data_IF_052836444702
#
_entry.id   IF_052836444702
#
_cell.length_a   1.000
_cell.length_b   1.000
_cell.length_c   1.000
_cell.angle_alpha   90.00
_cell.angle_beta   90.00
_cell.angle_gamma   90.00
#
_symmetry.space_group_name_H-M   'P 1'
#
loop_
_entity.id
_entity.type
_entity.pdbx_description
1 polymer ?
#
# COMPACT_ATOMS: atom_id res chain seq x y z
N UNK A 1 -13.94 -8.56 -17.50
CA UNK A 1 -13.22 -9.17 -16.10
C UNK A 1 -13.34 -8.05 -15.40
N UNK A 2 -13.90 -7.58 -14.05
CA UNK A 2 -13.67 -6.35 -13.03
C UNK A 2 -12.41 -6.13 -12.90
N UNK A 3 -12.09 -5.00 -12.39
CA UNK A 3 -10.78 -4.24 -12.49
C UNK A 3 -10.44 -5.41 -10.52
N UNK A 4 -9.19 -6.31 -10.69
CA UNK A 4 -8.67 -6.61 -9.46
C UNK A 4 -8.43 -5.82 -8.06
N UNK A 5 -8.81 -5.77 -6.96
CA UNK A 5 -8.52 -5.38 -5.98
C UNK A 5 -7.48 -5.67 -5.08
N UNK A 6 -6.67 -4.88 -4.61
CA UNK A 6 -5.92 -5.23 -3.46
C UNK A 6 -6.10 -4.53 -2.21
N UNK A 7 -5.41 -4.77 -1.27
CA UNK A 7 -5.51 -4.29 0.07
C UNK A 7 -4.38 -4.65 0.70
N UNK A 8 -3.75 -3.67 1.73
CA UNK A 8 -2.37 -3.99 2.44
C UNK A 8 -2.70 -3.80 4.18
N UNK A 9 -2.39 -4.87 4.76
CA UNK A 9 -2.47 -5.15 6.03
C UNK A 9 -0.98 -4.74 6.73
N UNK A 10 -0.72 -3.43 7.51
CA UNK A 10 0.52 -3.26 8.18
C UNK A 10 0.22 -4.02 9.43
N UNK A 11 1.06 -4.45 9.84
CA UNK A 11 0.95 -4.99 11.34
C UNK A 11 2.22 -4.51 12.41
N UNK A 12 2.24 -3.24 12.88
CA UNK A 12 3.43 -2.79 13.26
C UNK A 12 2.76 -2.18 14.88
N UNK A 13 3.12 -1.98 15.50
CA UNK A 13 3.21 -1.22 16.97
C UNK A 13 3.90 -0.20 17.29
N UNK A 14 4.78 0.24 15.94
CA UNK A 14 6.31 1.36 16.27
C UNK A 14 4.91 2.10 15.28
N UNK A 15 4.23 1.81 14.20
CA UNK A 15 3.73 2.86 13.48
C UNK A 15 2.05 3.17 14.39
N UNK A 16 1.52 2.67 15.30
CA UNK A 16 1.05 2.87 15.68
C UNK A 16 1.11 3.84 16.95
N UNK A 17 2.10 3.50 17.54
CA UNK A 17 2.89 4.31 18.58
C UNK A 17 3.40 5.86 18.00
N UNK A 18 3.03 6.02 16.42
CA UNK A 18 3.60 7.30 16.28
C UNK A 18 6.00 7.12 16.23
N UNK A 19 5.94 6.22 16.35
CA UNK A 19 7.81 6.10 15.89
C UNK A 19 8.26 6.19 14.93
N UNK A 20 7.41 5.65 14.27
CA UNK A 20 7.73 4.90 12.38
C UNK A 20 6.48 5.70 11.43
N UNK A 21 7.40 6.21 10.36
CA UNK A 21 6.25 6.72 9.50
C UNK A 21 5.67 5.78 8.14
N UNK A 22 4.90 5.42 8.35
CA UNK A 22 4.05 4.29 7.03
C UNK A 22 4.88 4.41 5.99
N UNK A 23 5.59 3.94 5.08
CA UNK A 23 5.11 4.13 3.36
C UNK A 23 5.36 2.74 2.24
N UNK A 24 5.71 1.77 3.39
CA UNK A 24 5.13 0.86 2.30
C UNK A 24 3.64 0.47 2.00
N UNK A 25 2.59 0.77 1.96
CA UNK A 25 1.40 0.92 1.32
C UNK A 25 1.49 2.28 0.40
N UNK A 26 1.91 3.31 0.71
CA UNK A 26 1.87 3.82 0.14
C UNK A 26 2.74 3.98 -1.68
N UNK A 27 3.90 3.09 -1.23
CA UNK A 27 4.39 2.47 -2.33
C UNK A 27 4.07 1.58 -3.08
N UNK A 28 3.57 0.78 -2.37
CA UNK A 28 2.66 -0.70 -3.20
C UNK A 28 1.20 0.16 -3.59
N UNK A 29 0.48 1.08 -3.51
CA UNK A 29 -0.30 1.87 -4.20
C UNK A 29 -0.11 2.22 -5.18
N UNK A 30 1.51 3.10 -5.33
CA UNK A 30 2.08 3.41 -6.82
C UNK A 30 2.14 2.43 -7.77
N UNK A 31 3.06 1.20 -7.01
CA UNK A 31 2.83 0.08 -7.73
C UNK A 31 1.68 -1.21 -7.90
N UNK A 32 0.50 -0.65 -7.73
CA UNK A 32 -0.49 -1.32 -7.83
C UNK A 32 -1.43 -0.72 -9.02
N UNK A 33 -1.08 0.72 -9.31
CA UNK A 33 -1.81 1.00 -10.82
C UNK A 33 -1.10 1.44 -11.72
N UNK A 34 0.13 1.19 -11.80
CA UNK A 34 0.55 0.53 -13.43
C UNK A 34 0.03 -1.00 -14.03
N UNK A 35 -0.77 -1.59 -13.10
CA UNK A 35 -1.04 -2.84 -13.25
C UNK A 35 -2.14 -3.34 -13.55
N UNK A 36 -3.08 -1.89 -13.33
CA UNK A 36 -4.24 -1.55 -13.50
C UNK A 36 -5.58 -2.66 -12.25
N UNK A 37 -4.66 -2.49 -11.08
CA UNK A 37 -5.60 -2.77 -9.42
C UNK A 37 -5.66 -1.67 -9.13
N UNK A 38 -6.73 -2.39 -8.91
CA UNK A 38 -7.61 -0.61 -7.51
C UNK A 38 -6.84 -1.30 -6.37
N UNK A 39 -5.87 -0.04 -5.16
CA UNK A 39 -5.40 -0.30 -4.35
C UNK A 39 -6.47 0.11 -3.00
N UNK A 40 -7.69 -0.82 -2.65
CA UNK A 40 -8.68 -0.66 -1.94
C UNK A 40 -9.18 -0.25 -0.75
N UNK A 41 -7.94 -0.53 0.59
CA UNK A 41 -7.44 -0.90 1.46
C UNK A 41 -6.84 -0.91 2.14
N UNK A 42 -6.27 -0.01 2.82
CA UNK A 42 -4.84 0.23 4.06
C UNK A 42 -5.61 -0.02 5.20
N UNK A 43 -5.17 -1.28 6.16
CA UNK A 43 -4.97 -0.51 7.74
C UNK A 43 -4.02 -1.25 8.61
N UNK A 44 -4.09 -0.39 9.44
CA UNK A 44 -2.63 -0.79 10.38
C UNK A 44 -3.46 -1.41 11.58
N UNK A 45 -3.05 -2.52 11.83
CA UNK A 45 -2.88 -3.30 13.52
C UNK A 45 -1.93 -3.08 14.18
N UNK A 46 -2.08 -3.71 15.20
CA UNK A 46 -1.10 -4.11 16.33
C UNK A 46 -0.68 -5.42 16.16
N UNK A 47 0.63 -5.68 17.17
CA UNK A 47 1.40 -6.93 17.11
C UNK A 47 0.68 -8.57 17.69
N UNK A 48 -0.46 -7.24 18.15
CA UNK A 48 -1.27 -8.42 19.46
C UNK A 48 -1.87 -9.58 18.22
N UNK A 49 -2.48 -10.52 18.73
CA UNK A 49 -2.60 -11.91 18.00
C UNK A 49 -3.75 -11.60 17.48
N UNK A 50 -4.59 -11.69 18.40
CA UNK A 50 -6.25 -11.19 18.99
C UNK A 50 -6.31 -10.25 17.35
N UNK A 51 -5.17 -9.34 17.65
CA UNK A 51 -5.72 -7.88 15.74
C UNK A 51 -5.46 -8.85 15.06
N UNK A 52 -4.52 -9.27 15.06
CA UNK A 52 -3.79 -9.65 13.42
C UNK A 52 -5.00 -10.53 12.99
N UNK A 53 -5.38 -11.74 13.93
CA UNK A 53 -6.16 -12.43 13.58
C UNK A 53 -7.61 -12.12 12.92
N UNK A 54 -8.47 -11.34 13.83
CA UNK A 54 -9.09 -10.49 12.68
C UNK A 54 -8.96 -9.72 12.25
N UNK A 55 -7.91 -9.21 11.93
CA UNK A 55 -7.65 -7.89 10.57
C UNK A 55 -7.85 -8.95 9.28
N UNK A 56 -6.86 -10.38 9.66
CA UNK A 56 -6.56 -11.03 8.40
C UNK A 56 -8.00 -11.82 8.25
N UNK A 57 -8.79 -11.54 9.37
CA UNK A 57 -9.97 -12.63 8.59
C UNK A 57 -10.77 -11.21 7.92
N UNK A 58 -11.19 -10.00 8.09
CA UNK A 58 -11.66 -9.07 7.67
C UNK A 58 -11.16 -9.25 5.94
N UNK A 59 -9.88 -9.04 5.81
CA UNK A 59 -9.10 -9.08 4.62
C UNK A 59 -9.33 -9.87 3.86
N UNK A 60 -9.97 -11.19 4.39
CA UNK A 60 -9.88 -12.41 3.44
C UNK A 60 -11.35 -12.84 3.26
N UNK A 61 -12.54 -12.42 4.08
CA UNK A 61 -13.92 -12.61 4.12
C UNK A 61 -14.81 -11.59 3.81
N UNK A 62 -14.33 -10.67 4.23
CA UNK A 62 -15.40 -9.30 4.14
C UNK A 62 -15.41 -8.24 2.72
N UNK A 63 -14.17 -8.19 2.58
CA UNK A 63 -13.53 -6.81 2.11
C UNK A 63 -13.35 -6.81 0.37
N UNK A 64 -14.11 -8.28 0.30
CA UNK A 64 -14.29 -8.93 -1.16
C UNK A 64 -13.15 -8.23 -2.17
N UNK A 65 -11.46 -8.50 -1.69
CA UNK A 65 -10.35 -8.37 -2.26
C UNK A 65 -10.06 -9.65 -3.15
N UNK A 66 -9.22 -9.52 -4.18
CA UNK A 66 -8.61 -9.92 -4.73
C UNK A 66 -6.93 -10.59 -4.10
N UNK A 67 -6.70 -9.85 -3.77
CA UNK A 67 -4.95 -9.60 -3.61
C UNK A 67 -4.33 -9.13 -1.82
N UNK A 68 -4.11 -9.47 -1.06
CA UNK A 68 -3.86 -9.08 0.11
C UNK A 68 -2.24 -8.86 0.16
N UNK A 69 -1.48 -7.66 0.65
CA UNK A 69 0.01 -7.96 0.63
C UNK A 69 -0.68 -7.77 2.70
N UNK A 70 0.42 -8.28 3.32
CA UNK A 70 0.53 -7.80 4.50
C UNK A 70 2.43 -6.93 4.68
N UNK A 71 2.76 -6.31 5.56
CA UNK A 71 3.68 -5.50 5.73
C UNK A 71 4.20 -5.55 7.60
N UNK A 72 5.50 -6.52 8.34
CA UNK A 72 5.52 -6.53 9.00
C UNK A 72 5.74 -7.47 10.40
N UNK A 73 5.81 -7.76 11.13
CA UNK A 73 6.03 -8.90 12.15
C UNK A 73 6.54 -10.17 11.54
N UNK A 74 7.27 -10.21 10.86
CA UNK A 74 8.36 -11.46 10.27
C UNK A 74 9.59 -11.55 11.18
N UNK A 75 10.03 -11.10 11.82
CA UNK A 75 11.11 -11.06 12.95
C UNK A 75 11.10 -12.46 13.72
N UNK A 76 12.29 -12.42 14.51
CA UNK A 76 13.00 -13.10 15.56
C UNK A 76 12.39 -13.17 16.43
N UNK A 77 11.67 -11.92 17.11
CA UNK A 77 11.32 -11.50 18.65
C UNK A 77 9.66 -12.49 18.74
N UNK A 78 9.25 -12.23 19.99
CA UNK A 78 8.31 -12.76 20.25
C UNK A 78 7.05 -12.05 19.92
N UNK A 79 7.11 -10.83 19.85
CA UNK A 79 6.13 -9.56 19.05
C UNK A 79 6.14 -10.21 17.46
N UNK A 80 6.98 -10.35 16.70
CA UNK A 80 6.72 -10.86 15.65
C UNK A 80 5.78 -12.37 15.49
N UNK A 81 4.49 -11.88 15.22
CA UNK A 81 3.26 -12.69 15.51
C UNK A 81 2.64 -12.85 14.08
N UNK A 82 3.31 -12.41 12.82
CA UNK A 82 2.25 -12.41 11.77
C UNK A 82 2.02 -13.61 11.14
N UNK A 83 2.80 -14.26 11.15
CA UNK A 83 2.54 -16.06 10.28
C UNK A 83 1.90 -16.66 11.41
N UNK A 84 1.93 -16.75 12.85
CA UNK A 84 0.87 -17.10 13.62
C UNK A 84 -0.91 -16.70 13.45
N UNK A 85 -0.23 -15.45 13.26
CA UNK A 85 -2.19 -14.48 13.26
C UNK A 85 -2.19 -15.17 12.05
N UNK A 86 -1.58 -15.13 10.40
CA UNK A 86 -2.36 -15.74 9.60
C UNK A 86 -2.95 -17.16 9.33
N UNK A 87 -1.96 -17.96 10.41
CA UNK A 87 -2.46 -19.58 10.52
C UNK A 87 -3.77 -19.70 11.19
N UNK A 88 -3.35 -19.03 12.25
CA UNK A 88 -4.69 -18.97 12.97
C UNK A 88 -6.03 -18.43 11.73
N UNK A 89 -6.05 -17.46 11.47
CA UNK A 89 -6.91 -17.08 10.92
C UNK A 89 -7.50 -17.93 9.67
N UNK A 90 -6.80 -18.61 8.99
CA UNK A 90 -7.49 -19.68 7.75
C UNK A 90 -7.45 -20.95 8.16
N UNK A 91 -7.12 -21.23 9.86
CA UNK A 91 -7.38 -22.60 10.43
C UNK A 91 -6.39 -23.52 9.45
N UNK A 92 -5.06 -23.35 9.79
CA UNK A 92 -4.19 -23.69 9.23
C UNK A 92 -3.12 -23.95 10.40
N UNK A 93 -2.40 -25.15 10.64
CA UNK A 93 -1.05 -25.41 11.46
C UNK A 93 -0.30 -24.35 10.96
N UNK A 94 1.01 -23.95 12.18
CA UNK A 94 2.50 -23.72 11.80
C UNK A 94 2.98 -24.83 11.61
N UNK A 95 3.86 -25.05 10.23
CA UNK A 95 4.96 -25.30 9.64
C UNK A 95 6.30 -25.47 9.64
N UNK A 96 7.32 -25.58 9.91
CA UNK A 96 8.50 -25.85 9.48
C UNK A 96 8.92 -26.82 8.81
N UNK A 97 8.96 -26.72 7.45
CA UNK A 97 9.48 -27.52 6.25
C UNK A 97 10.99 -28.07 6.05
N UNK A 98 11.52 -29.23 6.00
CA UNK A 98 12.83 -28.91 5.86
C UNK A 98 13.82 -27.97 4.83
N UNK A 99 13.42 -27.57 4.06
CA UNK A 99 13.30 -26.44 3.05
C UNK A 99 13.65 -25.25 3.56
N UNK A 100 12.51 -25.02 4.59
CA UNK A 100 12.36 -23.44 5.01
C UNK A 100 14.03 -23.44 5.95
N UNK A 101 14.07 -24.68 6.62
CA UNK A 101 14.81 -24.41 7.89
C UNK A 101 16.85 -24.85 7.21
N UNK A 102 16.90 -25.20 5.97
CA UNK A 102 17.83 -24.93 5.09
C UNK A 102 18.71 -24.20 4.19
N UNK A 103 17.12 -23.54 3.90
CA UNK A 103 17.36 -22.04 3.32
C UNK A 103 17.97 -21.00 4.81
N UNK A 104 17.34 -20.97 5.88
CA UNK A 104 17.88 -20.40 7.08
C UNK A 104 19.00 -20.98 7.48
N UNK A 105 19.83 -22.02 7.39
CA UNK A 105 20.58 -22.10 7.73
C UNK A 105 21.89 -21.43 6.60
N UNK A 106 21.67 -21.62 5.34
CA UNK A 106 22.71 -20.85 4.40
C UNK A 106 22.36 -19.46 4.41
N UNK A 107 21.06 -18.63 5.20
CA UNK A 107 21.30 -17.16 5.32
C UNK A 107 22.33 -17.37 6.39
N UNK A 108 22.10 -17.97 7.74
CA UNK A 108 23.31 -18.12 9.04
C UNK A 108 24.45 -17.80 8.17
N UNK A 109 25.00 -18.96 7.68
CA UNK A 109 26.45 -18.84 6.97
C UNK A 109 26.71 -17.90 6.56
N UNK A 110 26.14 -17.49 5.51
CA UNK A 110 26.39 -16.22 4.82
C UNK A 110 26.64 -14.91 5.74
N UNK A 111 25.93 -14.89 6.74
CA UNK A 111 25.44 -13.60 7.07
C UNK A 111 26.63 -14.16 8.53
N UNK A 112 27.36 -15.30 9.20
CA UNK A 112 28.45 -15.45 9.46
C UNK A 112 29.99 -15.30 9.11
N UNK A 113 29.72 -15.11 7.60
CA UNK A 113 31.12 -15.00 7.10
C UNK A 113 31.35 -13.29 6.62
N UNK A 114 30.06 -12.88 6.53
CA UNK A 114 30.18 -11.52 6.57
C UNK A 114 30.10 -10.78 8.04
N UNK A 115 30.23 -11.24 8.90
CA UNK A 115 30.66 -10.54 10.13
C UNK A 115 28.92 -10.40 10.95
N UNK A 116 27.58 -10.31 10.47
CA UNK A 116 26.71 -9.93 11.02
C UNK A 116 25.85 -11.01 11.76
N UNK A 117 26.36 -12.59 11.69
CA UNK A 117 25.53 -13.37 12.83
C UNK A 117 26.94 -14.06 13.62
N UNK A 118 26.75 -14.33 14.87
CA UNK A 118 28.06 -14.66 15.70
C UNK A 118 28.04 -15.94 15.53
N UNK A 119 27.04 -16.80 15.34
CA UNK A 119 27.03 -18.36 14.88
C UNK A 119 26.49 -18.75 13.00
N UNK A 120 27.29 -19.59 12.60
CA UNK A 120 26.80 -20.03 11.45
C UNK A 120 25.53 -21.07 11.14
N UNK A 121 24.67 -21.16 12.83
CA UNK A 121 23.25 -21.99 12.87
C UNK A 121 22.42 -21.06 13.76
N UNK A 122 21.02 -21.15 13.01
CA UNK A 122 20.26 -20.53 13.11
C UNK A 122 19.77 -20.84 14.59
N UNK A 123 19.43 -19.78 15.57
CA UNK A 123 19.26 -19.86 16.81
C UNK A 123 17.56 -19.92 16.89
N UNK A 124 16.66 -20.44 18.00
CA UNK A 124 15.84 -20.30 18.21
C UNK A 124 14.56 -18.98 17.75
N UNK A 125 14.79 -17.99 17.76
CA UNK A 125 14.60 -16.85 16.87
C UNK A 125 14.20 -16.91 15.20
N UNK A 126 15.06 -17.27 14.73
CA UNK A 126 15.52 -17.72 13.51
C UNK A 126 14.50 -19.02 12.84
N UNK A 127 14.88 -20.03 13.72
CA UNK A 127 13.69 -21.20 13.38
C UNK A 127 12.61 -20.60 13.95
N UNK A 128 12.37 -19.99 14.59
CA UNK A 128 10.45 -19.68 14.31
C UNK A 128 10.35 -19.30 13.32
N UNK A 129 11.09 -18.12 12.60
CA UNK A 129 10.66 -18.11 11.10
C UNK A 129 10.73 -18.80 10.03
N UNK A 130 10.99 -20.02 10.31
CA UNK A 130 11.16 -20.96 9.46
C UNK A 130 9.52 -21.41 9.51
N UNK A 131 8.39 -20.86 10.28
CA UNK A 131 7.08 -21.78 10.49
C UNK A 131 6.29 -20.90 9.24
N UNK A 132 5.70 -21.25 8.43
CA UNK A 132 4.83 -20.98 7.36
C UNK A 132 3.40 -21.41 7.91
N UNK A 133 2.14 -20.76 7.54
CA UNK A 133 1.09 -21.62 7.35
C UNK A 133 1.26 -22.86 6.57
N UNK A 134 0.51 -24.24 7.08
CA UNK A 134 0.21 -25.06 6.03
C UNK A 134 -0.37 -25.10 4.98
N UNK A 135 0.38 -25.41 3.44
CA UNK A 135 0.42 -25.35 2.19
C UNK A 135 0.56 -24.24 1.76
N UNK A 136 1.04 -23.00 2.48
CA UNK A 136 1.81 -22.12 2.44
C UNK A 136 2.88 -21.99 1.11
N UNK A 137 3.04 -21.45 -0.05
CA UNK A 137 4.43 -21.50 -0.78
C UNK A 137 5.35 -20.76 -0.20
N UNK A 138 6.55 -20.46 0.11
CA UNK A 138 7.72 -19.70 0.62
C UNK A 138 8.12 -18.84 -0.35
N UNK A 139 8.03 -17.43 0.17
CA UNK A 139 8.81 -16.83 -0.79
C UNK A 139 10.16 -15.91 0.02
N UNK A 140 11.10 -16.50 -0.44
CA UNK A 140 13.00 -16.27 0.20
C UNK A 140 13.24 -14.83 -0.12
N UNK A 141 13.66 -14.13 1.31
CA UNK A 141 14.01 -12.85 1.00
C UNK A 141 15.53 -13.11 0.66
N UNK A 142 16.27 -12.20 -0.91
CA UNK A 142 17.13 -11.87 -0.69
C UNK A 142 17.96 -11.02 0.25
N UNK A 143 17.42 -9.93 0.53
CA UNK A 143 18.30 -8.85 1.55
C UNK A 143 18.25 -9.16 2.93
N UNK A 144 17.42 -10.11 3.15
CA UNK A 144 17.22 -10.20 4.85
C UNK A 144 17.08 -11.95 5.36
N UNK A 145 16.80 -12.13 6.40
CA UNK A 145 16.41 -13.48 7.23
C UNK A 145 14.96 -13.91 7.19
N UNK A 146 14.12 -12.66 6.53
CA UNK A 146 12.25 -12.86 7.04
C UNK A 146 12.01 -13.85 5.51
N UNK A 147 11.64 -14.88 5.88
CA UNK A 147 10.73 -15.59 5.06
C UNK A 147 9.33 -15.16 5.07
N UNK A 148 8.75 -14.70 3.27
CA UNK A 148 7.42 -14.53 3.55
C UNK A 148 6.58 -15.68 3.13
N UNK A 149 5.30 -15.67 2.51
CA UNK A 149 4.22 -16.51 2.73
C UNK A 149 3.33 -16.05 1.44
N UNK A 150 3.00 -17.27 0.39
CA UNK A 150 1.95 -16.96 -0.53
C UNK A 150 0.53 -17.75 0.36
N UNK A 151 -0.50 -17.16 0.92
CA UNK A 151 -1.72 -17.86 1.25
C UNK A 151 -2.60 -17.89 0.05
N UNK A 152 -3.77 -18.77 -0.02
CA UNK A 152 -4.90 -18.66 -0.95
C UNK A 152 -5.80 -18.91 0.72
N UNK A 153 -7.03 -17.99 0.90
CA UNK A 153 -7.82 -18.10 1.82
C UNK A 153 -9.00 -17.15 1.38
N UNK A 154 -10.60 -17.28 2.42
CA UNK A 154 -11.46 -16.97 2.14
C UNK A 154 -12.35 -17.93 1.29
N UNK A 155 -13.80 -17.44 1.54
CA UNK A 155 -14.88 -18.09 0.41
C UNK A 155 -14.63 -17.95 -0.89
N UNK A 156 -14.31 -16.53 -1.26
CA UNK A 156 -13.96 -16.24 -2.62
C UNK A 156 -12.05 -16.37 -2.67
N UNK A 157 -11.46 -16.84 -3.44
CA UNK A 157 -9.92 -16.83 -3.14
C UNK A 157 -9.22 -15.83 -3.50
N UNK A 158 -8.93 -15.43 -1.84
CA UNK A 158 -8.07 -14.35 -2.13
C UNK A 158 -6.73 -14.54 -1.71
N UNK A 159 -5.70 -14.09 -2.09
CA UNK A 159 -3.98 -14.56 -2.47
C UNK A 159 -3.55 -13.43 -1.52
N UNK A 160 -3.42 -13.80 -0.48
CA UNK A 160 -2.40 -13.02 0.15
C UNK A 160 -0.92 -13.32 0.24
N UNK A 161 -0.07 -12.27 0.46
CA UNK A 161 1.26 -12.64 -0.15
C UNK A 161 1.62 -11.62 1.43
N UNK A 162 2.98 -12.39 1.94
CA UNK A 162 3.18 -11.57 3.70
C UNK A 162 4.88 -11.05 3.44
N UNK A 163 4.42 -10.37 3.38
CA UNK A 163 6.31 -9.45 3.56
C UNK A 163 6.61 -8.53 4.90
N UNK A 164 7.98 -8.58 4.63
CA UNK A 164 8.99 -7.86 5.64
C UNK A 164 8.06 -6.14 5.86
N UNK A 165 8.40 -5.56 7.31
CA UNK A 165 8.04 -4.20 7.39
C UNK A 165 9.34 -3.50 6.70
N UNK A 166 10.61 -3.99 6.43
CA UNK A 166 11.60 -2.98 6.38
C UNK A 166 11.38 -2.78 4.76
N UNK A 167 11.48 -1.61 4.44
CA UNK A 167 10.98 -1.40 2.86
C UNK A 167 11.39 -1.76 1.77
N UNK A 168 13.06 -1.80 2.17
CA UNK A 168 13.83 -2.50 1.11
C UNK A 168 13.47 -4.35 0.83
N UNK A 169 13.59 -4.42 2.09
CA UNK A 169 13.28 -6.09 1.95
C UNK A 169 12.25 -6.07 1.44
N UNK A 170 10.57 -5.28 1.43
CA UNK A 170 9.53 -5.45 1.32
C UNK A 170 9.38 -5.01 -0.59
N UNK A 171 10.27 -4.03 -0.75
CA UNK A 171 10.09 -3.72 -2.29
C UNK A 171 10.84 -4.97 -2.82
N UNK A 172 12.01 -5.67 -2.68
CA UNK A 172 12.29 -6.52 -3.27
C UNK A 172 11.48 -7.70 -3.66
N UNK A 173 11.00 -8.21 -2.47
CA UNK A 173 10.26 -9.40 -2.26
C UNK A 173 9.05 -8.93 -3.46
N UNK A 174 8.52 -7.92 -3.24
CA UNK A 174 7.69 -7.62 -3.85
C UNK A 174 7.84 -7.79 -5.46
N UNK A 175 8.78 -7.20 -6.04
CA UNK A 175 9.33 -7.11 -7.20
C UNK A 175 9.30 -8.68 -7.61
N UNK A 176 10.18 -9.44 -6.81
CA UNK A 176 10.45 -10.51 -7.50
C UNK A 176 9.39 -12.09 -7.10
N UNK A 177 8.64 -12.08 -6.28
CA UNK A 177 7.49 -13.09 -5.68
C UNK A 177 5.79 -12.23 -6.17
N UNK A 178 5.61 -11.31 -5.73
CA UNK A 178 4.28 -10.21 -5.75
C UNK A 178 3.92 -10.03 -7.20
N UNK A 179 4.46 -9.19 -7.85
CA UNK A 179 3.97 -8.70 -8.66
C UNK A 179 4.33 -9.31 -10.00
N UNK A 180 5.10 -10.66 -10.34
CA UNK A 180 4.89 -11.84 -11.26
C UNK A 180 3.09 -12.44 -11.19
N UNK A 181 2.75 -12.31 -9.55
CA UNK A 181 1.53 -13.26 -9.43
C UNK A 181 -0.02 -12.56 -9.69
N UNK A 182 0.53 -11.31 -9.94
CA UNK A 182 -0.82 -9.98 -9.73
C UNK A 182 -1.31 -10.73 -11.03
N UNK A 183 -2.44 -10.70 -11.60
CA UNK A 183 -2.94 -10.40 -13.51
C UNK A 183 -3.38 -8.72 -13.78
N UNK A 184 -2.78 -8.94 -14.51
CA UNK A 184 -2.70 -7.17 -15.07
C UNK A 184 -3.60 -7.00 -15.49
N UNK A 185 -3.90 -5.90 -15.44
CA UNK A 185 -5.98 -5.51 -15.65
C UNK A 185 -5.28 -3.94 -16.87
N UNK A 186 -6.47 -3.45 -17.25
CA UNK A 186 -5.57 -2.08 -18.19
C UNK A 186 -5.28 -0.93 -16.89
N UNK A 187 -4.46 -0.82 -17.49
CA UNK A 187 -3.19 0.25 -16.59
C UNK A 187 -4.53 1.32 -15.70
N UNK A 188 -4.38 2.01 -14.76
CA UNK A 188 -5.30 2.97 -14.30
C UNK A 188 -4.52 4.41 -14.69
N UNK A 189 -5.13 4.81 -15.40
CA UNK A 189 -4.60 6.73 -16.05
C UNK A 189 -4.93 7.68 -15.00
N UNK A 190 -4.19 8.90 -14.70
CA UNK A 190 -4.90 9.96 -14.26
C UNK A 190 -4.31 10.94 -14.90
N UNK A 191 -5.16 11.79 -14.58
CA UNK A 191 -5.20 13.27 -15.39
C UNK A 191 -5.66 14.23 -14.79
N UNK A 192 -4.68 15.36 -14.49
CA UNK A 192 -5.44 16.26 -13.95
C UNK A 192 -5.46 17.56 -14.51
N UNK A 193 -6.43 18.55 -14.29
CA UNK A 193 -6.35 20.00 -14.38
C UNK A 193 -6.45 20.81 -13.83
N UNK A 194 -6.48 21.30 -13.79
CA UNK A 194 -5.44 22.95 -12.96
C UNK A 194 -6.46 24.13 -13.19
N UNK A 195 -7.20 24.75 -12.30
CA UNK A 195 -8.55 25.82 -12.08
C UNK A 195 -7.93 27.15 -11.13
N UNK A 196 -8.07 28.07 -11.57
CA UNK A 196 -7.71 28.75 -10.91
C UNK A 196 -9.14 29.63 -9.74
N UNK A 197 -10.10 28.64 -9.01
CA UNK A 197 -11.76 29.47 -8.53
C UNK A 197 -11.38 28.81 -7.40
N UNK A 198 -12.53 28.98 -6.60
CA UNK A 198 -12.60 28.45 -5.02
C UNK A 198 -13.51 27.29 -5.31
N UNK A 199 -12.67 26.03 -4.75
CA UNK A 199 -13.52 24.76 -5.13
C UNK A 199 -15.34 24.50 -4.53
N UNK A 200 -15.92 25.40 -3.74
CA UNK A 200 -17.28 25.18 -3.96
C UNK A 200 -17.81 26.14 -4.92
N UNK A 201 -17.52 26.93 -6.14
CA UNK A 201 -18.09 27.19 -7.38
C UNK A 201 -17.95 25.70 -8.14
N UNK A 202 -17.20 25.07 -8.17
CA UNK A 202 -16.81 23.81 -9.21
C UNK A 202 -17.65 22.63 -8.79
N UNK A 203 -18.50 22.55 -7.40
CA UNK A 203 -19.66 21.53 -6.95
C UNK A 203 -20.51 21.15 -8.04
N UNK A 204 -21.38 21.93 -8.03
CA UNK A 204 -22.75 21.73 -9.23
C UNK A 204 -21.84 20.91 -10.41
N UNK A 205 -20.66 21.02 -10.96
CA UNK A 205 -20.26 20.56 -12.26
C UNK A 205 -19.35 19.34 -11.57
N UNK A 206 -19.00 19.87 -10.91
CA UNK A 206 -18.35 17.81 -10.17
C UNK A 206 -19.54 17.12 -9.95
N UNK A 207 -20.40 17.06 -8.67
CA UNK A 207 -21.55 16.28 -8.76
C UNK A 207 -22.19 15.96 -10.24
N UNK A 208 -22.19 17.09 -11.16
CA UNK A 208 -23.04 16.26 -12.74
C UNK A 208 -21.93 15.29 -13.25
N UNK A 209 -20.14 15.50 -13.34
CA UNK A 209 -19.70 15.10 -13.74
C UNK A 209 -19.08 13.90 -12.67
N UNK A 210 -19.74 13.15 -12.03
CA UNK A 210 -19.97 12.02 -10.69
C UNK A 210 -20.67 11.16 -11.36
N UNK A 211 -21.98 11.60 -12.04
CA UNK A 211 -23.05 11.05 -12.06
C UNK A 211 -22.75 10.45 -13.41
N UNK A 212 -22.38 11.60 -14.43
CA UNK A 212 -22.26 11.00 -15.64
C UNK A 212 -20.90 10.23 -16.01
N UNK A 213 -19.71 9.88 -15.19
CA UNK A 213 -18.57 9.21 -14.97
C UNK A 213 -18.46 8.17 -13.75
N UNK A 214 -19.14 7.56 -13.72
CA UNK A 214 -19.15 6.83 -12.26
C UNK A 214 -18.10 5.38 -12.44
N UNK A 215 -17.73 5.37 -13.77
CA UNK A 215 -16.31 4.54 -13.99
C UNK A 215 -14.98 5.31 -13.34
N UNK A 216 -14.43 6.33 -13.37
CA UNK A 216 -13.95 7.35 -13.17
C UNK A 216 -13.93 7.82 -11.50
N UNK A 217 -12.83 7.48 -10.77
CA UNK A 217 -12.34 8.62 -9.69
C UNK A 217 -12.14 10.09 -9.83
N UNK A 218 -13.18 10.97 -9.17
CA UNK A 218 -12.73 12.43 -9.48
C UNK A 218 -12.38 12.63 -8.06
N UNK A 219 -11.40 13.58 -8.05
CA UNK A 219 -10.99 14.25 -7.02
C UNK A 219 -10.55 15.83 -7.33
N UNK A 220 -10.81 16.69 -6.06
CA UNK A 220 -10.83 17.91 -6.06
C UNK A 220 -9.27 17.99 -4.69
N UNK A 221 -8.51 18.96 -5.45
CA UNK A 221 -7.25 18.67 -4.16
C UNK A 221 -6.69 20.36 -4.27
N UNK A 222 -7.23 21.23 -2.91
CA UNK A 222 -6.97 22.73 -3.15
C UNK A 222 -5.90 22.96 -2.78
N UNK A 223 -5.25 23.66 -3.72
CA UNK A 223 -3.82 24.40 -3.39
C UNK A 223 -3.82 25.74 -3.36
N UNK A 224 -2.53 26.41 -3.01
CA UNK A 224 -3.16 27.68 -2.94
C UNK A 224 -2.80 28.76 -4.13
N UNK A 225 -4.62 29.30 -3.85
CA UNK A 225 -4.77 29.96 -5.24
C UNK A 225 -5.45 29.51 -6.35
N UNK A 226 -5.11 28.12 -6.06
CA UNK A 226 -5.62 27.27 -7.22
C UNK A 226 -5.91 25.90 -7.09
N UNK A 227 -6.73 24.87 -7.83
CA UNK A 227 -7.45 23.69 -7.58
C UNK A 227 -6.99 22.84 -8.36
N UNK A 228 -6.74 21.55 -8.06
CA UNK A 228 -6.24 20.59 -9.01
C UNK A 228 -7.38 19.22 -9.21
N UNK A 229 -8.28 19.07 -10.41
CA UNK A 229 -8.89 18.38 -10.20
C UNK A 229 -8.25 17.34 -11.12
N UNK A 230 -8.42 16.04 -10.54
CA UNK A 230 -8.13 14.67 -10.77
C UNK A 230 -9.16 14.18 -11.25
N UNK A 231 -8.83 13.05 -12.18
CA UNK A 231 -9.39 12.08 -12.92
C UNK A 231 -8.55 10.81 -12.99
N UNK A 232 -9.27 9.50 -12.31
CA UNK A 232 -8.49 8.73 -12.12
C UNK A 232 -9.55 7.03 -12.52
N UNK A 233 -9.29 6.51 -13.61
CA UNK A 233 -9.81 5.76 -14.20
C UNK A 233 -9.17 5.00 -15.41
N UNK A 234 -9.97 4.54 -16.30
CA UNK A 234 -9.67 4.22 -18.12
C UNK A 234 -9.33 5.68 -18.91
N UNK A 235 -8.12 5.22 -19.68
CA UNK A 235 -7.27 6.10 -19.77
C UNK A 235 -8.30 7.19 -21.03
N UNK A 236 -9.14 6.86 -22.00
CA UNK A 236 -10.13 7.35 -22.80
C UNK A 236 -11.08 7.97 -21.73
N UNK A 237 -11.90 7.47 -20.53
CA UNK A 237 -12.54 7.70 -19.56
C UNK A 237 -12.26 9.15 -19.12
N UNK A 238 -11.26 8.60 -18.18
CA UNK A 238 -10.32 9.87 -17.71
C UNK A 238 -10.46 11.07 -18.61
N UNK A 239 -9.67 10.98 -19.99
CA UNK A 239 -9.38 12.42 -20.55
C UNK A 239 -10.60 12.80 -21.20
N UNK A 240 -11.65 12.09 -21.41
CA UNK A 240 -13.27 12.48 -21.16
C UNK A 240 -13.74 13.21 -20.53
N UNK A 241 -13.62 12.94 -19.23
CA UNK A 241 -13.84 13.89 -18.14
C UNK A 241 -13.16 15.05 -18.13
N UNK A 242 -11.89 14.94 -18.04
CA UNK A 242 -11.36 16.23 -18.05
C UNK A 242 -11.33 17.38 -19.23
N UNK A 243 -12.14 17.04 -20.74
CA UNK A 243 -12.33 17.69 -21.86
C UNK A 243 -13.18 18.49 -21.31
N UNK A 244 -14.28 17.71 -20.49
CA UNK A 244 -15.61 17.69 -20.21
C UNK A 244 -15.53 18.93 -19.35
N UNK A 245 -14.46 19.03 -18.14
CA UNK A 245 -14.48 19.69 -17.13
C UNK A 245 -13.60 20.78 -18.08
N UNK A 246 -12.88 20.91 -18.11
CA UNK A 246 -11.97 22.06 -19.36
C UNK A 246 -13.10 22.78 -20.07
N UNK A 247 -14.04 22.42 -20.57
CA UNK A 247 -14.45 23.03 -21.28
C UNK A 247 -16.05 24.09 -20.68
N UNK A 248 -15.97 23.06 -19.88
CA UNK A 248 -17.35 23.41 -18.69
C UNK A 248 -16.95 24.58 -17.66
N UNK A 249 -15.48 24.62 -17.66
CA UNK A 249 -14.79 25.67 -16.24
C UNK A 249 -13.88 26.48 -17.47
N UNK A 250 -14.11 26.78 -18.27
CA UNK A 250 -12.85 27.31 -19.61
C UNK A 250 -12.35 29.15 -19.02
N UNK A 251 -13.27 29.37 -17.76
CA UNK A 251 -13.03 31.05 -17.57
C UNK A 251 -12.38 30.59 -16.46
N UNK A 252 -12.02 29.62 -15.83
CA UNK A 252 -11.01 29.18 -14.65
C UNK A 252 -10.07 28.78 -14.82
N UNK A 253 -9.73 28.48 -16.39
CA UNK A 253 -8.27 28.21 -16.44
C UNK A 253 -7.17 28.89 -16.66
N UNK A 254 -7.42 29.96 -16.24
CA UNK A 254 -6.06 30.97 -16.29
C UNK A 254 -7.05 32.10 -14.75
N UNK A 255 -5.70 32.42 -14.11
CA UNK A 255 -5.76 33.27 -13.13
C UNK A 255 -6.62 34.96 -13.47
N UNK A 256 -7.69 35.20 -12.64
CA UNK A 256 -8.00 35.75 -13.08
C UNK A 256 -8.32 37.05 -11.53
N UNK A 257 -8.77 38.08 -11.61
CA UNK A 257 -8.86 39.08 -10.68
C UNK A 257 -7.37 38.61 -9.21
N UNK A 258 -8.07 38.32 -7.68
CA UNK A 258 -7.32 38.44 -6.84
C UNK A 258 -6.29 36.71 -7.07
N UNK A 259 -7.06 35.64 -7.98
CA UNK A 259 -6.22 34.81 -8.58
C UNK A 259 -4.78 35.06 -8.73
N UNK A 260 -4.67 36.28 -9.48
CA UNK A 260 -3.48 36.91 -10.55
C UNK A 260 -2.20 37.18 -9.80
N UNK A 261 -2.26 37.49 -8.24
CA UNK A 261 -1.71 38.14 -7.26
C UNK A 261 -1.12 37.56 -5.94
N UNK A 262 -0.54 36.60 -6.33
CA UNK A 262 0.34 36.48 -5.34
C UNK A 262 1.96 36.95 -5.37
N UNK A 263 2.18 37.84 -6.09
CA UNK A 263 3.48 38.31 -5.93
C UNK A 263 3.37 39.47 -4.87
N UNK A 264 2.80 39.62 -3.95
CA UNK A 264 2.81 40.46 -3.25
C UNK A 264 1.68 40.20 -1.62
N UNK A 265 1.98 39.27 -1.28
CA UNK A 265 1.12 39.11 0.12
C UNK A 265 2.30 39.41 0.86
N UNK A 266 3.09 40.42 1.36
CA UNK A 266 3.85 40.76 2.35
C UNK A 266 3.08 40.07 3.62
N UNK A 267 3.69 39.39 4.53
CA UNK A 267 3.85 38.86 5.87
C UNK A 267 2.54 39.46 6.96
N UNK A 268 1.47 38.71 6.89
CA UNK A 268 0.46 38.82 7.15
C UNK A 268 0.64 37.73 8.63
N UNK A 269 0.70 37.96 9.71
CA UNK A 269 1.12 37.06 10.50
C UNK A 269 -0.43 36.10 10.61
N UNK A 270 -0.33 35.00 10.62
CA UNK A 270 -1.10 33.48 10.66
C UNK A 270 -0.28 32.76 11.48
N UNK A 271 -0.65 32.67 12.83
CA UNK A 271 0.53 31.57 13.67
C UNK A 271 0.32 30.49 13.71
N UNK A 272 0.12 29.90 12.23
CA UNK A 272 -0.27 28.69 11.52
C UNK A 272 1.09 28.20 11.29
N UNK A 273 2.13 26.87 11.79
CA UNK A 273 3.33 26.58 11.32
C UNK A 273 2.76 25.92 9.46
N UNK A 274 3.57 26.17 8.75
CA UNK A 274 4.11 25.81 7.76
C UNK A 274 4.34 24.42 7.43
N UNK A 275 2.90 23.74 7.28
CA UNK A 275 3.08 21.96 7.24
C UNK A 275 3.88 21.87 5.72
N UNK A 276 5.32 22.19 5.66
CA UNK A 276 6.59 21.82 4.73
C UNK A 276 6.28 20.15 4.40
N UNK A 277 5.14 19.41 3.39
CA UNK A 277 5.10 18.26 2.74
C UNK A 277 6.36 18.15 2.20
N UNK A 278 7.16 18.95 1.73
CA UNK A 278 8.55 18.70 0.66
C UNK A 278 10.12 18.30 1.44
N UNK A 279 9.99 18.10 2.95
CA UNK A 279 10.89 18.33 3.66
C UNK A 279 11.38 16.92 4.13
N UNK A 280 10.65 15.90 3.41
CA UNK A 280 11.50 14.14 4.47
C UNK A 280 11.17 13.22 2.74
N UNK A 281 12.62 13.45 2.01
CA UNK A 281 13.04 12.28 0.98
C UNK A 281 13.93 11.62 1.93
#
# INVERSE_FOLDING_TARGET
MGVKRLGCLVIADEILGGHVHESNSHWLAKEAKPLGIRFARVEVCSDDLPDIVASVRRFVEDLDLDYVVTSGGLGPTPDDRTMEGIAKAVGKPLVAKPEHVEWMRDRCRIGHELGYFDSPEPNAGLLKMCKLPEGAEAMPNELGTALGAIVTAGRRPTTLFTLPGVPREFYRMFDQSVRPRLAAGTPIHTEDLVLYTEESRLFPLLESLEREFQDVTLGSYPERGRIRIRATGEAARASQLIARMRSAAAKYLEPQGRFRGDKNVGEAESGLPEIDFDRNH
#
